data_IF_755814554323
#
_entry.id   IF_755814554323
#
_cell.length_a   1.000
_cell.length_b   1.000
_cell.length_c   1.000
_cell.angle_alpha   90.00
_cell.angle_beta   90.00
_cell.angle_gamma   90.00
#
_symmetry.space_group_name_H-M   'P 1'
#
loop_
_entity.id
_entity.type
_entity.pdbx_description
1 polymer ?
#
# COMPACT_ATOMS: atom_id res chain seq x y z
N UNK A 1 -24.85 -0.60 30.01
CA UNK A 1 -26.49 -1.82 30.09
C UNK A 1 -27.56 -1.47 29.28
N UNK A 2 -27.55 0.13 29.38
CA UNK A 2 -28.93 1.12 29.08
C UNK A 2 -28.84 1.62 27.93
N UNK A 3 -27.96 0.94 27.10
CA UNK A 3 -27.47 1.42 25.58
C UNK A 3 -27.46 0.19 25.03
N UNK A 4 -26.99 -1.03 25.34
CA UNK A 4 -27.42 -2.41 24.97
C UNK A 4 -28.95 -2.56 25.21
N UNK A 5 -29.52 -2.10 25.95
CA UNK A 5 -30.92 -2.94 25.72
C UNK A 5 -31.72 -2.01 24.74
N UNK A 6 -31.21 -0.61 24.52
CA UNK A 6 -31.65 0.17 23.32
C UNK A 6 -31.81 -0.30 22.12
N UNK A 7 -30.61 -0.65 21.93
CA UNK A 7 -30.21 -0.87 20.23
C UNK A 7 -30.87 -2.23 20.85
N UNK A 8 -30.81 -3.41 21.34
CA UNK A 8 -31.68 -4.47 21.08
C UNK A 8 -33.25 -4.32 20.80
N UNK A 9 -33.89 -3.34 21.60
CA UNK A 9 -34.74 -2.90 21.26
C UNK A 9 -35.00 -2.25 19.65
N UNK A 10 -34.25 -1.55 19.47
CA UNK A 10 -33.80 -1.12 17.70
C UNK A 10 -34.13 -2.35 17.03
N UNK A 11 -33.16 -3.26 17.39
CA UNK A 11 -33.29 -4.66 16.43
C UNK A 11 -34.28 -5.19 16.11
N UNK A 12 -35.04 -5.31 17.76
CA UNK A 12 -35.99 -6.24 17.48
C UNK A 12 -37.58 -5.53 16.88
N UNK A 13 -37.11 -4.31 16.95
CA UNK A 13 -38.59 -3.80 15.85
C UNK A 13 -38.32 -3.36 14.53
N UNK A 14 -37.06 -3.25 14.14
CA UNK A 14 -36.32 -3.59 13.04
C UNK A 14 -36.59 -5.38 12.27
N UNK A 15 -36.72 -6.06 12.59
CA UNK A 15 -37.27 -7.35 12.47
C UNK A 15 -38.53 -7.39 12.53
N UNK A 16 -39.30 -7.23 13.35
CA UNK A 16 -41.25 -7.03 13.12
C UNK A 16 -41.27 -6.49 12.29
N UNK A 17 -40.79 -4.73 11.53
CA UNK A 17 -40.81 -4.26 10.52
C UNK A 17 -40.73 -5.21 9.36
N UNK A 18 -39.43 -5.57 8.72
CA UNK A 18 -39.25 -6.63 8.07
C UNK A 18 -40.10 -8.00 7.73
N UNK A 19 -40.69 -8.97 8.73
CA UNK A 19 -41.52 -9.43 8.67
C UNK A 19 -42.65 -9.09 8.06
N UNK A 20 -43.33 -7.87 8.88
CA UNK A 20 -44.77 -7.40 8.45
C UNK A 20 -44.49 -7.03 6.27
N UNK A 21 -43.54 -6.48 6.33
CA UNK A 21 -43.03 -6.07 4.42
C UNK A 21 -43.15 -7.59 4.03
N UNK A 22 -42.27 -8.63 4.68
CA UNK A 22 -42.31 -9.86 3.81
C UNK A 22 -43.51 -10.47 3.97
N UNK A 23 -44.20 -10.73 4.66
CA UNK A 23 -45.94 -10.86 4.55
C UNK A 23 -46.85 -10.46 3.59
N UNK A 24 -46.56 -8.72 3.76
CA UNK A 24 -47.06 -8.64 2.58
C UNK A 24 -46.45 -8.42 1.64
N UNK A 25 -45.37 -8.79 0.97
CA UNK A 25 -45.36 -8.84 -0.54
C UNK A 25 -45.00 -10.52 -0.99
N UNK A 26 -45.72 -11.47 -0.07
CA UNK A 26 -46.40 -12.71 -0.57
C UNK A 26 -47.48 -12.81 -0.41
N UNK A 27 -48.58 -11.61 -0.34
CA UNK A 27 -50.15 -11.87 0.04
C UNK A 27 -49.80 -11.68 -1.66
N UNK A 28 -51.11 -12.91 -2.35
CA UNK A 28 -51.09 -12.73 -3.63
C UNK A 28 -52.15 -11.37 -4.12
N UNK A 29 -52.03 -10.80 -4.64
CA UNK A 29 -52.53 -9.31 -4.91
C UNK A 29 -52.12 -7.72 -4.92
N UNK A 30 -50.72 -7.74 -4.49
CA UNK A 30 -50.03 -6.86 -4.50
C UNK A 30 -50.48 -6.50 -6.38
N UNK A 31 -50.33 -5.27 -6.73
CA UNK A 31 -50.51 -4.76 -8.06
C UNK A 31 -49.14 -4.27 -8.53
N UNK A 32 -49.10 -4.65 -9.37
CA UNK A 32 -47.46 -4.28 -9.77
C UNK A 32 -47.44 -2.87 -9.82
N UNK A 33 -46.59 -2.05 -10.25
CA UNK A 33 -45.94 -0.74 -10.33
C UNK A 33 -46.86 -0.16 -11.02
N UNK A 34 -48.09 0.46 -11.13
CA UNK A 34 -49.24 0.98 -12.34
C UNK A 34 -50.28 0.71 -12.08
N UNK A 35 -50.65 0.02 -11.62
CA UNK A 35 -52.65 0.00 -10.88
C UNK A 35 -53.40 0.20 -9.59
N UNK A 36 -54.44 1.08 -10.10
CA UNK A 36 -54.88 1.81 -9.10
C UNK A 36 -55.39 0.75 -7.74
N UNK A 37 -54.64 1.12 -6.98
CA UNK A 37 -55.05 0.77 -5.70
C UNK A 37 -56.39 0.07 -5.37
N UNK A 38 -56.67 -1.30 -4.79
CA UNK A 38 -58.36 -1.51 -4.03
C UNK A 38 -57.47 -1.18 -3.10
N UNK A 39 -58.44 -0.70 -2.27
CA UNK A 39 -58.10 -0.29 -0.55
C UNK A 39 -58.47 -1.75 0.45
N UNK A 40 -57.49 -1.67 0.70
CA UNK A 40 -57.17 -2.91 1.80
C UNK A 40 -56.68 -2.27 3.28
N UNK A 41 -57.57 -1.40 3.83
CA UNK A 41 -57.41 -0.61 5.10
C UNK A 41 -56.35 -1.25 6.32
N UNK A 42 -56.47 -2.38 6.42
CA UNK A 42 -55.92 -3.04 7.77
C UNK A 42 -54.41 -3.45 7.30
N UNK A 43 -54.19 -4.12 6.47
CA UNK A 43 -52.52 -4.33 6.27
C UNK A 43 -51.81 -3.06 6.10
N UNK A 44 -52.43 -1.57 5.88
CA UNK A 44 -51.66 -0.77 5.73
C UNK A 44 -51.39 0.24 7.40
N UNK A 45 -52.63 -0.52 7.90
CA UNK A 45 -52.66 0.30 9.55
C UNK A 45 -51.31 -0.75 10.55
N UNK A 46 -50.94 -2.09 9.87
CA UNK A 46 -49.98 -2.74 10.68
C UNK A 46 -48.47 -2.40 10.48
N UNK A 47 -48.42 -2.57 8.81
CA UNK A 47 -47.32 -1.84 8.54
C UNK A 47 -46.54 -0.27 8.69
N UNK A 48 -47.49 0.14 8.96
CA UNK A 48 -47.33 1.69 9.41
C UNK A 48 -47.23 1.46 11.36
N UNK A 49 -47.54 0.71 11.99
CA UNK A 49 -47.52 0.56 13.48
C UNK A 49 -46.22 -0.25 13.92
N UNK A 50 -45.83 -1.02 12.84
CA UNK A 50 -44.29 -1.26 12.88
C UNK A 50 -43.41 -0.21 12.91
N UNK A 51 -43.22 0.60 11.11
CA UNK A 51 -42.44 1.45 10.81
C UNK A 51 -42.54 2.74 12.08
N UNK A 52 -43.80 2.96 12.54
CA UNK A 52 -43.46 3.98 13.66
C UNK A 52 -42.99 3.28 15.16
N UNK A 53 -43.30 2.13 15.57
CA UNK A 53 -42.44 1.65 16.49
C UNK A 53 -40.81 1.55 16.02
N UNK A 54 -40.42 1.37 15.05
CA UNK A 54 -39.28 1.14 14.44
C UNK A 54 -38.00 2.58 14.72
N UNK A 55 -39.43 3.94 13.76
CA UNK A 55 -38.91 4.91 14.19
C UNK A 55 -38.76 5.17 15.53
N UNK A 56 -39.26 5.21 16.29
CA UNK A 56 -39.35 5.51 17.80
C UNK A 56 -38.57 5.07 18.16
N UNK A 57 -38.11 3.78 18.34
CA UNK A 57 -36.84 2.76 19.24
C UNK A 57 -35.77 3.77 18.39
N UNK A 58 -35.35 3.73 16.99
CA UNK A 58 -34.49 4.51 16.48
C UNK A 58 -34.25 6.03 16.90
N UNK A 59 -35.31 6.46 17.61
CA UNK A 59 -34.88 8.03 18.58
C UNK A 59 -34.54 7.66 19.49
N UNK A 60 -35.22 6.79 20.41
CA UNK A 60 -34.59 6.32 21.47
C UNK A 60 -33.78 5.88 21.77
N UNK A 61 -32.84 4.92 20.87
CA UNK A 61 -31.47 4.57 20.68
C UNK A 61 -30.59 5.58 20.90
N UNK A 62 -30.48 6.32 19.86
CA UNK A 62 -30.33 7.51 19.43
C UNK A 62 -29.74 8.25 20.42
N UNK A 63 -31.06 8.82 21.34
CA UNK A 63 -30.92 9.74 22.24
C UNK A 63 -30.03 9.10 23.45
N UNK A 64 -29.93 7.88 23.59
CA UNK A 64 -28.86 7.22 24.26
C UNK A 64 -27.84 7.15 24.54
N UNK A 65 -27.58 6.79 23.43
CA UNK A 65 -26.12 6.85 22.56
C UNK A 65 -26.09 7.99 22.86
N UNK A 66 -26.08 9.40 22.26
CA UNK A 66 -25.91 10.82 22.58
C UNK A 66 -25.56 11.06 23.96
N UNK A 67 -26.49 10.59 24.68
CA UNK A 67 -26.51 10.66 26.63
C UNK A 67 -25.28 9.62 26.85
N UNK A 68 -25.20 8.36 26.82
CA UNK A 68 -24.29 7.76 27.74
C UNK A 68 -22.97 7.52 26.87
N UNK A 69 -22.90 7.14 25.29
CA UNK A 69 -21.54 7.39 24.81
C UNK A 69 -20.64 8.36 24.45
N UNK A 70 -19.81 8.87 25.53
CA UNK A 70 -18.64 9.93 25.00
C UNK A 70 -18.44 9.34 23.83
N UNK A 71 -18.38 10.06 22.58
CA UNK A 71 -17.66 10.12 21.41
C UNK A 71 -16.24 10.29 20.85
N UNK A 72 -15.56 8.91 21.65
CA UNK A 72 -14.12 9.30 21.26
C UNK A 72 -13.62 8.92 19.92
N UNK A 73 -12.65 9.97 19.93
CA UNK A 73 -11.84 9.78 18.86
C UNK A 73 -10.70 8.66 18.46
N UNK A 74 -11.70 8.30 16.98
CA UNK A 74 -10.34 6.83 16.66
C UNK A 74 -9.79 7.64 15.53
N UNK A 75 -8.61 6.90 15.72
CA UNK A 75 -7.26 6.53 14.80
C UNK A 75 -6.98 5.65 14.14
N UNK A 76 -6.86 5.67 13.26
CA UNK A 76 -6.23 3.86 12.43
C UNK A 76 -4.77 4.22 11.49
N UNK A 77 -3.97 3.50 12.38
CA UNK A 77 -3.11 3.15 11.43
C UNK A 77 -2.73 1.89 10.90
N UNK A 78 -2.38 2.24 9.15
CA UNK A 78 -1.88 0.87 8.44
C UNK A 78 -0.80 0.97 7.96
N UNK A 79 -0.22 0.10 8.42
CA UNK A 79 0.78 -0.75 8.47
C UNK A 79 1.47 -1.71 7.67
N UNK A 80 2.52 -1.66 6.60
CA UNK A 80 2.58 -3.14 6.15
C UNK A 80 4.21 -3.54 6.51
N UNK A 81 4.57 -2.69 7.24
CA UNK A 81 6.30 -3.40 7.45
C UNK A 81 6.84 -3.10 8.59
N UNK A 82 7.96 -3.17 9.30
CA UNK A 82 8.67 -2.87 10.32
C UNK A 82 9.17 -1.75 10.70
N UNK A 83 10.05 -1.42 8.92
CA UNK A 83 10.10 -0.32 8.58
C UNK A 83 9.24 0.94 8.32
N UNK A 84 8.06 0.93 7.99
CA UNK A 84 7.15 1.41 7.93
C UNK A 84 6.15 1.88 9.55
N UNK A 85 6.79 0.94 10.27
CA UNK A 85 6.34 0.88 11.93
C UNK A 85 7.41 2.18 12.25
N UNK A 86 8.33 2.10 12.50
CA UNK A 86 9.08 2.86 13.13
C UNK A 86 9.16 4.22 12.32
N UNK A 87 8.90 4.79 11.77
CA UNK A 87 8.11 6.14 10.61
C UNK A 87 6.99 6.31 11.77
N UNK A 88 5.83 5.63 12.17
CA UNK A 88 4.66 5.62 12.84
C UNK A 88 5.13 5.50 14.48
N UNK A 89 6.22 4.84 15.17
CA UNK A 89 6.22 5.11 16.77
C UNK A 89 6.09 6.29 17.40
N UNK A 90 6.40 7.50 16.97
CA UNK A 90 6.08 8.76 17.37
C UNK A 90 4.79 9.17 17.18
N UNK A 91 4.25 8.99 15.88
CA UNK A 91 2.87 9.62 15.90
C UNK A 91 1.80 8.72 16.92
N UNK A 92 2.15 7.28 16.74
CA UNK A 92 1.42 6.50 17.55
C UNK A 92 1.02 7.13 18.99
N UNK A 93 2.25 7.16 19.86
CA UNK A 93 2.84 7.50 21.02
C UNK A 93 1.81 9.46 21.50
N UNK A 94 1.87 10.01 20.18
CA UNK A 94 1.12 11.45 20.55
C UNK A 94 -0.47 11.14 20.38
N UNK A 95 -0.69 10.34 19.38
CA UNK A 95 -2.57 9.97 19.44
C UNK A 95 -2.49 9.19 20.67
N UNK A 96 -2.09 7.92 21.02
CA UNK A 96 -2.63 7.45 22.27
C UNK A 96 -2.35 8.71 23.47
N UNK A 97 -1.89 9.54 23.76
CA UNK A 97 -1.61 10.32 24.56
C UNK A 97 -3.03 11.50 24.73
N UNK A 98 -3.69 11.27 23.46
CA UNK A 98 -4.92 12.28 23.56
C UNK A 98 -6.41 12.21 24.14
N UNK A 99 -6.46 12.86 25.05
CA UNK A 99 -7.76 12.15 25.68
C UNK A 99 -8.53 12.14 24.70
N UNK A 100 -9.47 10.61 25.28
CA UNK A 100 -10.76 10.37 24.54
C UNK A 100 -10.53 10.12 23.36
N UNK A 101 -9.13 9.53 22.98
CA UNK A 101 -8.52 8.71 21.46
C UNK A 101 -8.26 7.25 21.74
N UNK A 102 -9.13 6.60 20.77
CA UNK A 102 -8.68 4.64 20.48
C UNK A 102 -7.94 4.68 19.53
N UNK A 103 -6.80 4.01 19.39
CA UNK A 103 -6.00 3.69 19.01
C UNK A 103 -6.13 2.63 17.91
N UNK A 104 -6.47 1.93 16.53
CA UNK A 104 -6.29 1.48 16.10
C UNK A 104 -5.10 0.56 15.02
N UNK A 105 -4.55 -0.13 14.82
CA UNK A 105 -3.29 -0.91 14.55
C UNK A 105 -3.73 -2.02 13.03
N UNK A 106 -3.94 -2.19 12.07
CA UNK A 106 -3.88 -2.62 11.07
C UNK A 106 -2.33 -3.42 10.20
N UNK A 107 -1.94 -4.24 10.70
CA UNK A 107 -0.84 -4.58 10.00
C UNK A 107 -1.70 -5.36 8.76
N UNK A 108 -1.54 -5.02 7.57
CA UNK A 108 -1.67 -5.11 6.08
C UNK A 108 -0.81 -5.84 5.62
N UNK A 109 -1.08 -6.76 4.50
CA UNK A 109 -0.06 -7.77 3.83
C UNK A 109 0.10 -6.93 2.74
N UNK A 110 1.68 -6.64 1.89
CA UNK A 110 2.03 -6.66 0.82
C UNK A 110 1.76 -7.43 -0.19
N UNK A 111 1.17 -7.74 -1.24
CA UNK A 111 0.54 -8.77 -2.00
C UNK A 111 1.71 -8.32 -3.60
N UNK A 112 2.44 -9.79 -3.48
CA UNK A 112 2.80 -9.79 -5.24
C UNK A 112 1.83 -9.47 -6.52
N UNK A 113 2.23 -9.15 -7.50
CA UNK A 113 1.47 -8.70 -8.47
C UNK A 113 2.15 -9.82 -9.91
N UNK A 114 0.91 -10.22 -10.67
CA UNK A 114 1.44 -11.44 -11.69
C UNK A 114 2.03 -10.28 -12.83
N UNK A 115 2.69 -11.22 -13.77
CA UNK A 115 2.95 -10.24 -14.94
C UNK A 115 1.52 -9.40 -15.70
N UNK A 116 0.64 -10.03 -15.37
CA UNK A 116 -0.72 -9.12 -16.12
C UNK A 116 -0.92 -7.95 -15.12
N UNK A 117 -0.54 -7.83 -13.85
CA UNK A 117 -0.65 -7.79 -12.87
C UNK A 117 -2.26 -7.35 -11.80
N UNK A 118 -2.33 -9.13 -11.66
CA UNK A 118 -3.45 -9.16 -11.19
C UNK A 118 -2.87 -9.71 -9.55
N UNK A 119 -3.27 -9.21 -8.36
CA UNK A 119 -2.48 -9.69 -6.90
C UNK A 119 -3.14 -11.19 -6.52
N UNK A 120 -2.09 -11.90 -6.54
CA UNK A 120 -2.24 -12.85 -5.66
C UNK A 120 -2.55 -12.99 -4.35
N UNK A 121 -3.47 -13.04 -4.20
CA UNK A 121 -4.37 -13.38 -2.71
C UNK A 121 -4.56 -14.99 -2.52
N UNK A 122 -3.40 -15.10 -1.57
CA UNK A 122 -3.40 -16.59 -1.39
C UNK A 122 -4.86 -17.00 -0.14
N UNK A 123 -4.67 -18.28 -0.42
CA UNK A 123 -5.63 -18.54 0.75
C UNK A 123 -5.33 -18.54 2.10
N UNK A 124 -4.02 -18.31 2.45
CA UNK A 124 -2.77 -18.37 3.53
C UNK A 124 -1.89 -17.38 3.56
N UNK A 125 -2.42 -15.98 3.20
CA UNK A 125 -2.04 -14.74 3.82
C UNK A 125 -2.15 -14.36 5.15
N UNK A 126 -1.90 -15.16 6.06
CA UNK A 126 -1.12 -14.85 7.38
C UNK A 126 0.41 -14.77 7.18
N UNK A 127 0.96 -13.75 6.65
CA UNK A 127 2.32 -13.17 6.10
C UNK A 127 2.51 -13.00 7.09
N UNK A 128 3.91 -14.08 7.49
CA UNK A 128 4.86 -13.99 8.64
C UNK A 128 5.08 -12.94 9.20
N UNK A 129 5.38 -12.13 7.74
CA UNK A 129 5.71 -10.75 8.32
C UNK A 129 4.68 -9.97 8.70
N UNK A 130 3.48 -9.83 8.53
CA UNK A 130 2.57 -9.21 9.50
C UNK A 130 2.06 -9.42 10.97
N UNK A 131 2.46 -10.66 10.92
CA UNK A 131 3.03 -11.25 12.71
C UNK A 131 3.92 -10.91 13.28
N UNK A 132 5.09 -11.17 12.53
CA UNK A 132 6.16 -10.39 13.27
C UNK A 132 5.65 -9.04 13.38
N UNK A 133 5.13 -8.19 12.68
CA UNK A 133 5.10 -6.61 13.34
C UNK A 133 4.31 -6.96 14.27
N UNK A 134 3.07 -7.15 14.21
CA UNK A 134 2.09 -7.44 15.24
C UNK A 134 2.78 -7.67 16.18
N UNK A 135 3.16 -8.66 16.52
CA UNK A 135 4.38 -9.45 17.95
C UNK A 135 5.42 -8.39 18.20
N UNK A 136 5.61 -7.47 17.95
CA UNK A 136 7.02 -6.70 17.91
C UNK A 136 5.91 -5.30 18.50
N UNK A 137 5.19 -5.21 17.84
CA UNK A 137 4.24 -3.87 18.18
C UNK A 137 3.54 -4.09 19.48
N UNK A 138 2.90 -5.06 19.54
CA UNK A 138 2.50 -5.69 21.35
C UNK A 138 3.32 -5.63 21.92
N UNK A 139 4.49 -6.17 22.06
CA UNK A 139 5.85 -6.40 22.71
C UNK A 139 6.44 -4.75 23.09
N UNK A 140 6.31 -3.84 22.23
CA UNK A 140 6.22 -2.44 22.19
C UNK A 140 5.20 -1.79 23.30
N UNK A 141 4.21 -1.88 23.15
CA UNK A 141 2.98 -1.22 24.18
C UNK A 141 2.44 -2.18 24.98
N UNK A 142 2.92 -3.68 25.56
CA UNK A 142 2.61 -4.25 26.30
C UNK A 142 1.30 -4.63 26.16
N UNK A 143 0.50 -5.16 27.48
CA UNK A 143 -0.58 -5.85 27.49
C UNK A 143 -1.46 -4.53 28.15
N UNK A 144 -1.09 -3.56 28.69
CA UNK A 144 -1.40 -2.46 29.36
C UNK A 144 -1.65 -1.30 28.72
N UNK A 145 -1.92 -1.08 27.29
CA UNK A 145 -2.01 0.07 26.52
C UNK A 145 -3.75 0.00 26.26
N UNK A 146 -4.89 0.68 27.17
CA UNK A 146 -6.34 -0.15 26.84
C UNK A 146 -6.29 0.64 26.12
N UNK A 147 -5.87 1.90 25.43
CA UNK A 147 -6.37 2.45 23.85
C UNK A 147 -5.65 2.28 22.98
N UNK A 148 -4.80 1.13 22.73
CA UNK A 148 -4.17 0.17 21.90
C UNK A 148 -4.91 -0.74 21.02
N UNK A 149 -5.83 -1.08 20.31
CA UNK A 149 -6.07 -2.11 19.38
C UNK A 149 -5.84 -2.62 18.20
N UNK A 150 -5.02 -3.97 17.97
CA UNK A 150 -4.40 -4.58 17.10
C UNK A 150 -6.13 -5.19 16.21
N UNK A 151 -6.23 -4.75 15.08
CA UNK A 151 -7.21 -5.44 14.46
C UNK A 151 -6.61 -5.96 13.35
N UNK A 152 -6.83 -7.40 13.14
CA UNK A 152 -6.76 -8.55 12.15
C UNK A 152 -6.89 -7.58 10.61
N UNK A 153 -6.38 -7.53 9.58
CA UNK A 153 -6.15 -6.65 8.31
C UNK A 153 -7.62 -7.37 7.91
N UNK A 154 -7.91 -8.56 7.78
CA UNK A 154 -9.10 -9.29 7.23
C UNK A 154 -11.12 -8.72 7.89
N UNK A 155 -10.52 -8.08 9.24
CA UNK A 155 -11.39 -7.74 9.77
C UNK A 155 -11.68 -6.27 10.18
N UNK A 156 -10.88 -5.77 9.68
CA UNK A 156 -10.85 -3.91 9.61
C UNK A 156 -11.91 -3.73 8.56
N UNK A 157 -12.68 -3.26 8.80
CA UNK A 157 -13.91 -2.08 8.02
C UNK A 157 -14.11 -1.23 8.29
N UNK A 158 -12.98 -0.23 7.22
CA UNK A 158 -13.21 1.24 7.26
C UNK A 158 -14.45 1.94 7.48
N UNK A 159 -15.55 1.60 6.90
CA UNK A 159 -16.65 2.03 6.95
C UNK A 159 -17.82 1.75 8.48
N UNK A 160 -17.35 0.55 9.09
CA UNK A 160 -18.15 0.67 10.39
C UNK A 160 -17.05 0.93 10.99
N UNK A 161 -15.83 1.45 11.45
CA UNK A 161 -14.81 1.95 12.17
C UNK A 161 -15.37 3.14 12.22
N UNK A 162 -15.66 3.79 10.68
CA UNK A 162 -15.68 5.25 10.83
C UNK A 162 -14.63 6.11 11.36
N UNK A 163 -13.46 6.01 11.16
CA UNK A 163 -12.11 6.63 12.35
C UNK A 163 -11.89 7.90 11.62
N UNK A 164 -11.85 8.87 12.71
CA UNK A 164 -11.56 10.25 12.71
C UNK A 164 -10.12 10.75 12.11
N UNK A 165 -9.07 9.68 11.80
CA UNK A 165 -7.87 10.06 11.35
C UNK A 165 -7.92 8.74 10.80
N UNK A 166 -6.73 8.67 9.63
CA UNK A 166 -6.52 7.47 8.98
C UNK A 166 -5.15 7.88 8.43
N UNK A 167 -4.06 7.21 9.65
CA UNK A 167 -2.45 7.20 8.36
C UNK A 167 -2.06 5.99 7.67
N UNK A 168 -1.21 6.68 6.35
CA UNK A 168 -1.62 6.01 5.09
C UNK A 168 0.04 6.16 4.84
N UNK A 169 0.94 5.14 4.57
CA UNK A 169 2.52 5.02 4.11
C UNK A 169 2.47 4.34 2.53
N UNK A 170 1.97 3.23 2.16
CA UNK A 170 2.40 3.22 0.70
C UNK A 170 1.30 4.54 -0.11
N UNK A 171 2.32 4.93 -0.82
CA UNK A 171 1.71 6.19 -1.91
C UNK A 171 1.08 5.39 -3.29
N UNK A 172 1.63 3.85 -3.56
CA UNK A 172 1.23 3.83 -5.25
C UNK A 172 -0.08 2.64 -5.04
N UNK A 173 -0.73 2.40 -4.11
CA UNK A 173 -1.80 1.76 -3.84
C UNK A 173 -1.92 0.39 -5.14
N UNK A 174 -3.19 0.63 -5.60
CA UNK A 174 -2.72 -0.18 -7.17
C UNK A 174 -2.28 -0.23 -8.10
N UNK A 175 -1.06 1.11 -8.43
CA UNK A 175 -0.20 1.51 -9.43
C UNK A 175 1.11 1.03 -9.13
N UNK A 176 1.51 0.41 -7.87
CA UNK A 176 3.07 -0.21 -7.97
C UNK A 176 2.43 -1.64 -8.75
N UNK A 177 3.59 -1.59 -9.62
CA UNK A 177 3.64 -2.66 -10.98
C UNK A 177 3.98 -4.31 -10.54
N UNK A 178 4.32 -4.05 -9.17
CA UNK A 178 5.16 -5.20 -8.29
C UNK A 178 4.66 -5.93 -7.46
N UNK A 179 4.06 -4.99 -6.37
CA UNK A 179 3.24 -5.11 -5.20
C UNK A 179 2.37 -3.87 -5.10
N UNK A 180 1.12 -4.34 -3.78
CA UNK A 180 -0.01 -3.87 -3.69
C UNK A 180 -0.79 -4.50 -2.81
N UNK A 181 -1.25 -3.50 -2.17
CA UNK A 181 -1.96 -3.90 -0.64
C UNK A 181 -3.48 -4.41 -1.04
N UNK A 182 -4.32 -4.83 -0.16
CA UNK A 182 -5.90 -5.55 -0.31
C UNK A 182 -6.28 -4.32 -0.65
N UNK A 183 -6.61 -3.74 -1.40
CA UNK A 183 -8.00 -2.78 -2.52
C UNK A 183 -8.52 -1.71 -1.59
N UNK A 184 -9.47 -2.24 -0.54
CA UNK A 184 -9.82 -1.56 0.45
C UNK A 184 -9.12 -0.47 1.35
N UNK A 185 -7.81 -1.14 1.61
CA UNK A 185 -6.77 0.13 1.94
C UNK A 185 -6.23 0.72 0.94
N UNK A 186 -6.63 1.06 0.15
CA UNK A 186 -6.28 2.28 -1.13
C UNK A 186 -6.71 3.24 -0.58
N UNK A 187 -5.83 4.53 -0.24
CA UNK A 187 -6.13 5.92 -0.93
C UNK A 187 -7.44 6.19 -0.70
N UNK A 188 -7.80 6.21 -2.46
CA UNK A 188 -8.72 6.69 -2.68
C UNK A 188 -10.20 6.10 -2.09
N UNK A 189 -10.20 4.69 -1.32
CA UNK A 189 -11.24 3.66 -1.17
C UNK A 189 -11.11 4.24 0.83
N UNK A 190 -10.21 4.56 1.37
CA UNK A 190 -10.32 5.12 2.70
C UNK A 190 -10.99 6.13 2.62
N UNK A 191 -10.47 6.98 1.92
CA UNK A 191 -11.08 8.62 2.14
C UNK A 191 -12.45 8.30 2.33
N UNK A 192 -13.23 8.13 1.68
CA UNK A 192 -14.53 7.53 2.09
C UNK A 192 -15.24 7.69 3.34
N UNK A 193 -14.11 7.30 4.34
CA UNK A 193 -14.49 6.69 5.65
C UNK A 193 -13.58 7.58 6.83
N UNK A 194 -12.86 8.61 5.95
CA UNK A 194 -12.62 9.37 7.03
C UNK A 194 -12.18 10.77 6.99
N UNK A 195 -12.39 11.60 7.91
CA UNK A 195 -12.51 12.65 7.85
C UNK A 195 -10.81 13.52 7.34
N UNK A 196 -9.92 12.80 7.66
CA UNK A 196 -8.52 13.10 8.24
C UNK A 196 -7.54 11.89 7.77
N UNK A 197 -7.38 11.92 6.01
CA UNK A 197 -6.34 10.91 5.65
C UNK A 197 -4.81 11.41 5.55
N UNK A 198 -3.90 11.07 6.22
CA UNK A 198 -2.83 11.59 6.37
C UNK A 198 -1.50 10.66 5.85
N UNK A 199 -0.56 11.30 4.82
CA UNK A 199 -0.08 10.16 4.27
C UNK A 199 1.30 10.41 4.93
N UNK A 200 1.85 9.38 5.48
CA UNK A 200 3.47 9.47 6.38
C UNK A 200 4.48 8.70 5.66
N UNK A 201 6.01 9.44 4.80
CA UNK A 201 6.57 8.47 4.26
C UNK A 201 7.50 7.53 5.01
N UNK A 202 7.14 6.41 4.78
CA UNK A 202 7.67 4.97 5.55
C UNK A 202 9.51 5.15 5.72
N UNK A 203 10.24 5.98 4.98
CA UNK A 203 11.67 6.00 5.13
C UNK A 203 11.89 7.48 4.50
N UNK A 204 12.92 7.94 4.86
CA UNK A 204 13.67 9.26 4.51
C UNK A 204 14.29 8.83 2.58
N UNK A 205 13.89 9.53 1.77
CA UNK A 205 14.59 9.68 0.54
C UNK A 205 15.31 10.91 0.49
N UNK A 206 16.63 10.46 -0.51
CA UNK A 206 17.56 11.89 -1.20
C UNK A 206 17.04 13.18 -1.16
N UNK A 207 17.13 14.10 -0.96
CA UNK A 207 16.58 15.61 -1.07
C UNK A 207 17.02 15.93 -2.02
N UNK A 208 15.77 15.92 -3.18
CA UNK A 208 15.73 16.62 -4.73
C UNK A 208 16.37 17.77 -4.44
N UNK A 209 17.09 17.97 -5.83
CA UNK A 209 17.97 19.34 -6.07
C UNK A 209 16.87 20.11 -7.17
N UNK A 210 17.05 21.03 -6.93
CA UNK A 210 16.46 22.21 -8.03
C UNK A 210 16.45 22.10 -9.40
N UNK A 211 18.04 22.37 -9.53
CA UNK A 211 18.68 21.99 -11.04
C UNK A 211 19.12 20.82 -11.82
N UNK A 212 18.53 19.79 -10.81
CA UNK A 212 18.56 17.98 -11.48
C UNK A 212 17.48 17.86 -11.92
N UNK A 213 17.63 17.66 -13.55
CA UNK A 213 16.89 16.74 -14.37
C UNK A 213 16.33 15.73 -14.10
N UNK A 214 17.18 15.22 -13.66
CA UNK A 214 17.09 13.36 -13.05
C UNK A 214 16.14 13.11 -11.67
N UNK A 215 16.68 14.27 -10.84
CA UNK A 215 15.94 14.17 -9.59
C UNK A 215 14.24 14.57 -9.70
N UNK A 216 14.15 16.04 -10.50
CA UNK A 216 13.02 16.70 -11.24
C UNK A 216 11.84 15.31 -11.72
N UNK A 217 12.85 14.57 -12.37
CA UNK A 217 11.90 13.49 -13.15
C UNK A 217 11.18 12.09 -12.14
N UNK A 218 12.46 11.99 -11.33
CA UNK A 218 12.19 10.81 -10.60
C UNK A 218 10.85 11.30 -9.22
N UNK A 219 11.12 12.42 -8.67
CA UNK A 219 10.43 13.78 -8.01
C UNK A 219 8.95 13.38 -8.47
N UNK A 220 8.06 13.16 -9.65
CA UNK A 220 7.28 12.84 -10.10
C UNK A 220 6.42 11.78 -9.64
N UNK A 221 7.10 10.71 -9.94
CA UNK A 221 6.78 9.14 -9.17
C UNK A 221 6.37 9.31 -7.69
N UNK A 222 7.06 10.03 -7.03
CA UNK A 222 6.52 9.81 -5.91
C UNK A 222 5.40 11.43 -5.65
N UNK A 223 5.39 12.55 -6.26
CA UNK A 223 4.72 13.16 -5.61
C UNK A 223 3.08 13.02 -6.43
N UNK A 224 2.87 12.38 -7.64
CA UNK A 224 1.71 12.35 -8.07
C UNK A 224 1.34 10.79 -7.89
N UNK A 225 1.48 10.07 -6.69
CA UNK A 225 1.38 8.81 -6.53
C UNK A 225 -0.16 8.95 -5.87
N UNK A 226 -1.14 8.43 -6.17
CA UNK A 226 -2.71 8.57 -5.42
C UNK A 226 -3.01 8.75 -4.23
N UNK A 227 -2.00 8.15 -2.98
CA UNK A 227 -1.87 8.46 -1.48
C UNK A 227 -1.87 9.54 -1.61
N UNK A 228 -0.98 10.49 -2.12
CA UNK A 228 -0.92 12.14 -2.09
C UNK A 228 -1.54 12.87 -2.50
N UNK A 229 -2.31 12.29 -3.46
CA UNK A 229 -3.60 13.32 -4.43
C UNK A 229 -5.19 12.95 -3.41
N UNK A 230 -5.07 11.76 -2.73
CA UNK A 230 -6.13 11.36 -1.79
C UNK A 230 -6.37 11.96 -0.36
N UNK A 231 -4.80 12.29 0.25
CA UNK A 231 -4.83 12.40 1.60
C UNK A 231 -5.31 14.09 1.52
N UNK A 232 -5.54 14.30 2.55
CA UNK A 232 -6.03 16.00 2.76
C UNK A 232 -4.49 16.17 3.81
N UNK A 233 -3.34 15.94 4.20
CA UNK A 233 -2.15 16.02 4.96
C UNK A 233 -1.26 14.94 4.40
N UNK A 234 0.36 15.54 3.69
CA UNK A 234 0.78 15.24 3.54
C UNK A 234 2.66 15.80 4.32
N UNK A 235 3.14 14.46 4.75
CA UNK A 235 4.43 14.87 5.47
C UNK A 235 4.93 14.68 4.88
N UNK A 236 6.60 15.65 4.90
CA UNK A 236 7.60 15.33 3.93
C UNK A 236 8.58 16.28 5.11
N UNK A 237 10.52 15.53 4.65
CA UNK A 237 11.39 15.21 5.68
C UNK A 237 12.02 16.49 5.67
N UNK A 238 11.68 17.45 4.75
CA UNK A 238 12.58 18.98 4.73
C UNK A 238 11.91 19.78 4.49
N UNK A 239 11.67 21.10 4.31
CA UNK A 239 11.48 22.42 3.69
C UNK A 239 11.97 22.50 1.93
N UNK A 240 12.77 21.90 1.74
CA UNK A 240 13.33 21.99 0.54
C UNK A 240 12.28 20.91 -0.19
N UNK A 241 11.92 19.49 0.65
CA UNK A 241 11.24 18.40 -0.37
C UNK A 241 9.96 18.96 0.02
N UNK A 242 9.31 19.68 0.64
CA UNK A 242 8.04 20.71 0.93
C UNK A 242 7.93 21.28 -0.37
N UNK A 243 8.94 22.43 -0.61
CA UNK A 243 8.86 23.29 -1.77
C UNK A 243 9.37 22.50 -3.17
N UNK A 244 10.02 21.62 -2.96
CA UNK A 244 9.91 20.30 -4.17
C UNK A 244 8.73 19.76 -4.49
N UNK A 245 7.84 19.22 -3.57
CA UNK A 245 6.27 18.82 -3.87
C UNK A 245 5.46 19.83 -4.18
N UNK A 246 5.93 20.92 -3.58
CA UNK A 246 4.85 22.08 -4.07
C UNK A 246 5.11 22.21 -5.45
N UNK A 247 6.09 22.39 -6.06
CA UNK A 247 6.43 23.16 -7.59
C UNK A 247 5.80 21.90 -8.38
N UNK A 248 6.47 20.73 -7.99
CA UNK A 248 5.64 19.93 -9.19
C UNK A 248 4.27 19.65 -8.93
N UNK A 249 3.69 19.69 -7.84
CA UNK A 249 1.92 19.21 -7.69
C UNK A 249 1.28 21.08 -8.34
N UNK A 250 1.98 22.24 -7.99
CA UNK A 250 1.56 23.22 -8.34
C UNK A 250 1.92 23.25 -10.53
N UNK A 251 2.97 22.86 -10.98
CA UNK A 251 2.92 22.78 -12.36
C UNK A 251 2.25 21.65 -12.64
N UNK A 252 1.72 20.38 -12.68
CA UNK A 252 0.76 19.63 -12.74
C UNK A 252 -1.09 20.08 -12.80
N UNK A 253 -1.05 20.49 -11.70
CA UNK A 253 -2.78 21.17 -11.75
C UNK A 253 -2.74 23.05 -11.74
N UNK A 254 -1.55 23.43 -11.59
CA UNK A 254 -2.16 24.87 -12.08
C UNK A 254 -2.04 25.87 -10.58
N UNK A 255 -1.35 27.22 -11.01
CA UNK A 255 -0.97 28.19 -10.04
C UNK A 255 -2.37 28.55 -9.37
N UNK A 256 -3.55 28.38 -9.35
CA UNK A 256 -4.72 28.23 -8.69
C UNK A 256 -4.84 27.46 -7.99
N UNK A 257 -4.05 26.13 -7.79
CA UNK A 257 -4.27 25.10 -6.45
C UNK A 257 -3.49 25.42 -5.59
N UNK A 258 -2.40 26.39 -5.75
CA UNK A 258 -0.97 26.64 -4.73
C UNK A 258 -1.13 26.60 -3.38
N UNK A 259 -2.33 27.91 -2.75
CA UNK A 259 -2.76 27.38 -1.41
C UNK A 259 -3.61 26.74 -0.81
N UNK A 260 -3.77 25.52 -1.49
CA UNK A 260 -4.39 24.06 -1.34
C UNK A 260 -2.99 22.82 -0.96
N UNK A 261 -2.50 23.05 -1.55
CA UNK A 261 -1.20 22.31 -1.96
C UNK A 261 -0.31 22.88 -0.32
N UNK A 262 -0.09 23.61 -0.41
CA UNK A 262 0.81 24.89 0.90
C UNK A 262 0.11 24.52 2.04
N UNK A 263 -1.50 24.25 2.30
CA UNK A 263 -2.09 23.88 3.33
C UNK A 263 -1.75 22.28 3.93
N UNK A 264 -1.73 21.36 2.51
CA UNK A 264 -2.01 20.21 2.71
C UNK A 264 -0.60 19.66 3.08
N UNK A 265 0.49 20.02 2.73
CA UNK A 265 2.23 19.50 2.82
C UNK A 265 2.91 20.43 3.94
N UNK A 266 3.39 19.38 5.29
CA UNK A 266 3.61 19.49 6.14
C UNK A 266 4.97 19.02 6.49
N UNK A 267 6.09 19.88 7.01
CA UNK A 267 7.51 19.01 7.29
C UNK A 267 7.21 18.68 8.52
N UNK A 268 7.48 17.35 8.71
CA UNK A 268 7.62 16.53 9.67
C UNK A 268 9.03 16.08 10.19
N UNK A 269 9.22 16.44 11.84
CA UNK A 269 10.54 15.96 12.24
C UNK A 269 10.24 14.50 12.57
N UNK A 270 10.12 13.76 12.11
CA UNK A 270 10.02 12.29 11.79
C UNK A 270 11.53 11.86 12.33
N UNK A 271 11.79 10.88 13.27
CA UNK A 271 12.86 10.57 13.52
C UNK A 271 12.48 9.39 12.62
N UNK A 272 13.29 9.51 10.89
CA UNK A 272 13.57 8.26 10.42
C UNK A 272 15.16 7.65 10.37
N UNK A 273 14.78 6.46 11.30
CA UNK A 273 16.06 5.90 11.97
C UNK A 273 17.03 5.58 10.44
N UNK A 274 17.81 6.15 10.15
CA UNK A 274 18.85 6.13 9.17
C UNK A 274 19.69 4.78 9.36
N UNK A 275 19.15 4.00 8.94
CA UNK A 275 20.40 2.80 8.96
C UNK A 275 21.41 3.27 8.00
N UNK A 276 22.43 3.95 8.56
CA UNK A 276 23.71 4.21 7.83
C UNK A 276 24.46 2.69 8.57
N UNK A 277 24.58 1.96 7.94
CA UNK A 277 25.55 0.37 7.77
C UNK A 277 26.78 1.20 8.14
N UNK A 278 27.04 1.34 9.01
CA UNK A 278 28.97 1.32 9.12
C UNK A 278 29.30 -0.33 8.22
N UNK A 279 29.32 0.17 7.41
CA UNK A 279 29.98 -1.06 6.51
C UNK A 279 30.85 -1.11 5.57
N UNK A 280 31.78 -0.95 5.71
CA UNK A 280 33.23 -0.90 4.48
C UNK A 280 33.08 -2.06 3.66
N UNK A 281 32.20 -3.12 3.88
CA UNK A 281 31.97 -3.76 2.85
C UNK A 281 31.37 -3.19 1.41
N UNK A 282 31.84 -3.85 0.46
CA UNK A 282 31.38 -3.66 -1.02
C UNK A 282 29.66 -4.40 -0.81
N UNK A 283 29.10 -3.66 -1.40
CA UNK A 283 27.88 -3.97 -1.20
C UNK A 283 27.42 -4.72 -2.97
N UNK A 284 26.62 -5.55 -2.51
CA UNK A 284 25.78 -6.60 -3.86
C UNK A 284 24.92 -5.96 -4.25
N UNK A 285 24.75 -5.66 -5.85
CA UNK A 285 22.96 -5.47 -6.03
C UNK A 285 23.06 -6.18 -7.24
N UNK A 286 21.64 -6.35 -6.86
CA UNK A 286 21.03 -7.90 -7.72
C UNK A 286 20.38 -6.95 -9.02
N UNK A 287 20.96 -7.03 -10.22
CA UNK A 287 20.40 -6.47 -11.67
C UNK A 287 19.65 -7.46 -12.27
N UNK A 288 18.08 -7.04 -11.89
CA UNK A 288 17.68 -7.81 -12.96
C UNK A 288 16.80 -7.17 -14.03
N UNK A 289 17.15 -7.83 -15.41
CA UNK A 289 16.43 -7.46 -16.39
C UNK A 289 15.57 -8.45 -16.65
N UNK A 290 14.48 -7.79 -17.39
CA UNK A 290 12.55 -8.06 -17.58
C UNK A 290 13.20 -8.67 -19.18
N UNK A 291 12.97 -9.44 -19.46
CA UNK A 291 12.55 -10.41 -21.05
C UNK A 291 11.60 -9.78 -22.26
N UNK A 292 10.61 -9.20 -21.16
CA UNK A 292 9.52 -8.58 -21.88
C UNK A 292 9.67 -7.01 -21.84
N UNK A 293 10.28 -6.60 -21.11
CA UNK A 293 10.70 -5.12 -21.28
C UNK A 293 11.99 -5.14 -22.44
N UNK A 294 12.77 -6.06 -22.39
CA UNK A 294 13.86 -5.80 -23.76
C UNK A 294 13.01 -6.09 -24.91
N UNK A 295 11.66 -6.99 -25.04
CA UNK A 295 11.32 -6.81 -26.41
C UNK A 295 10.80 -5.31 -26.67
N UNK A 296 10.16 -4.85 -25.70
CA UNK A 296 9.47 -3.72 -25.50
C UNK A 296 10.01 -2.31 -26.66
N UNK A 297 11.36 -2.64 -25.60
CA UNK A 297 12.48 -1.45 -25.85
C UNK A 297 13.08 -1.70 -27.42
N UNK A 298 12.84 -2.87 -28.18
CA UNK A 298 13.26 -2.85 -29.58
C UNK A 298 14.47 -2.95 -29.33
N UNK A 299 15.21 -2.06 -30.53
CA UNK A 299 16.37 -2.06 -31.11
C UNK A 299 17.25 -0.98 -29.70
N UNK A 300 17.05 -0.43 -29.46
CA UNK A 300 17.49 0.16 -28.03
C UNK A 300 17.41 -0.51 -26.81
N UNK A 301 17.60 -1.60 -26.51
CA UNK A 301 17.63 -2.70 -25.49
C UNK A 301 18.98 -2.85 -24.96
N UNK A 302 19.81 -2.62 -26.29
CA UNK A 302 21.44 -3.26 -25.74
C UNK A 302 21.46 -1.75 -25.19
N UNK A 303 21.06 -0.58 -26.18
CA UNK A 303 22.31 0.76 -25.85
C UNK A 303 21.58 0.98 -24.20
N UNK A 304 20.37 0.73 -24.06
CA UNK A 304 19.89 0.41 -22.17
C UNK A 304 20.74 0.07 -21.54
N UNK A 305 20.94 -1.28 -21.80
CA UNK A 305 21.49 -2.19 -20.76
C UNK A 305 23.01 -1.68 -20.88
N UNK A 306 23.65 -1.73 -21.85
CA UNK A 306 24.95 -0.75 -21.52
C UNK A 306 24.84 0.39 -21.17
N UNK A 307 24.40 1.33 -20.48
CA UNK A 307 24.28 2.56 -20.33
C UNK A 307 24.29 2.10 -19.03
N UNK A 308 23.82 0.86 -18.30
CA UNK A 308 23.27 0.83 -16.62
C UNK A 308 24.63 0.48 -16.51
N UNK A 309 25.57 -0.74 -17.20
CA UNK A 309 26.71 -1.49 -16.92
C UNK A 309 27.74 -0.64 -16.84
N UNK A 310 27.68 0.96 -17.63
CA UNK A 310 28.66 1.69 -17.88
C UNK A 310 28.96 2.59 -15.98
N UNK A 311 27.23 2.63 -15.42
CA UNK A 311 27.29 2.77 -14.17
C UNK A 311 27.59 1.99 -13.30
N UNK A 312 27.69 0.59 -13.27
CA UNK A 312 28.28 -0.01 -12.93
C UNK A 312 29.75 0.10 -12.61
N UNK A 313 30.11 0.14 -13.49
CA UNK A 313 31.81 -0.23 -14.07
C UNK A 313 32.27 0.94 -13.65
N UNK A 314 31.78 1.97 -13.68
CA UNK A 314 32.19 3.32 -12.74
C UNK A 314 32.26 3.36 -11.66
N UNK A 315 31.50 2.58 -10.53
CA UNK A 315 31.68 2.47 -9.32
C UNK A 315 31.98 1.36 -8.71
N UNK A 316 32.49 0.30 -9.92
CA UNK A 316 32.44 -1.24 -9.49
C UNK A 316 33.36 -1.32 -8.09
N UNK A 317 34.30 -0.45 -7.23
CA UNK A 317 35.53 -0.52 -6.31
C UNK A 317 34.43 -0.96 -5.13
N UNK A 318 32.98 -0.27 -4.87
CA UNK A 318 32.40 -0.69 -4.11
C UNK A 318 31.02 -0.96 -4.37
N UNK A 319 31.18 -1.85 -5.23
CA UNK A 319 30.14 -2.86 -6.00
C UNK A 319 30.39 -3.83 -6.01
N UNK A 320 29.53 -4.83 -6.28
CA UNK A 320 29.19 -6.30 -6.71
C UNK A 320 28.16 -6.28 -7.48
N UNK A 321 28.22 -6.74 -8.48
CA UNK A 321 26.67 -6.84 -9.55
C UNK A 321 26.38 -8.30 -9.82
N UNK A 322 25.43 -8.89 -9.14
CA UNK A 322 24.67 -10.16 -10.08
C UNK A 322 23.63 -9.62 -10.73
N UNK A 323 24.05 -10.25 -12.13
CA UNK A 323 23.03 -9.93 -13.12
C UNK A 323 21.92 -11.15 -13.06
N UNK A 324 20.37 -11.38 -13.15
CA UNK A 324 19.99 -11.95 -13.36
C UNK A 324 18.71 -11.25 -14.63
N UNK A 325 18.30 -12.43 -15.23
CA UNK A 325 17.08 -12.65 -16.10
C UNK A 325 15.63 -12.52 -15.69
N UNK A 326 14.76 -12.25 -16.03
CA UNK A 326 13.35 -12.74 -15.20
C UNK A 326 12.50 -12.74 -16.83
N UNK A 327 11.60 -14.06 -16.94
CA UNK A 327 11.93 -15.28 -16.24
C UNK A 327 13.30 -15.79 -16.74
N UNK A 328 13.66 -16.46 -15.42
CA UNK A 328 15.04 -17.42 -15.54
C UNK A 328 14.59 -17.93 -16.76
N UNK A 329 15.44 -18.09 -17.56
CA UNK A 329 15.83 -19.80 -18.36
C UNK A 329 15.96 -20.48 -17.79
N UNK A 330 15.40 -21.58 -17.92
CA UNK A 330 15.21 -22.50 -17.50
C UNK A 330 16.04 -23.62 -18.74
N UNK A 331 16.06 -23.62 -19.92
CA UNK A 331 16.52 -24.42 -20.76
C UNK A 331 16.66 -22.98 -22.02
N UNK A 332 18.32 -23.52 -23.06
CA UNK A 332 18.87 -22.47 -24.30
C UNK A 332 17.20 -22.71 -25.05
N UNK A 333 16.24 -23.04 -25.62
CA UNK A 333 15.76 -23.41 -26.58
C UNK A 333 14.24 -23.25 -26.43
N UNK A 334 14.10 -22.15 -25.34
CA UNK A 334 12.25 -21.72 -24.80
C UNK A 334 12.44 -20.62 -25.43
N UNK A 335 13.01 -19.71 -26.21
CA UNK A 335 12.38 -18.38 -26.84
C UNK A 335 13.50 -17.75 -27.81
N UNK A 336 13.70 -18.02 -28.88
CA UNK A 336 14.00 -17.63 -30.04
C UNK A 336 13.61 -16.25 -29.98
N UNK A 337 13.88 -15.15 -29.54
CA UNK A 337 13.79 -13.86 -29.17
C UNK A 337 15.40 -13.51 -29.85
N UNK A 338 15.88 -13.64 -31.28
CA UNK A 338 17.31 -13.20 -31.59
C UNK A 338 17.71 -11.98 -30.77
N UNK A 339 17.41 -10.95 -30.22
CA UNK A 339 18.09 -9.69 -29.12
C UNK A 339 18.10 -10.21 -28.32
N UNK A 340 17.07 -10.99 -27.68
CA UNK A 340 16.96 -11.77 -26.00
C UNK A 340 18.88 -12.51 -26.23
N UNK A 341 18.79 -13.30 -27.14
CA UNK A 341 20.09 -14.49 -26.86
C UNK A 341 21.18 -13.14 -27.12
N UNK A 342 21.59 -12.78 -28.56
CA UNK A 342 22.66 -11.42 -28.35
C UNK A 342 23.12 -11.24 -27.24
N UNK A 343 21.98 -10.36 -26.55
CA UNK A 343 22.27 -9.80 -24.87
C UNK A 343 23.08 -10.59 -23.95
N UNK A 344 22.16 -12.21 -23.53
CA UNK A 344 22.55 -13.46 -23.20
C UNK A 344 23.89 -13.34 -23.23
N UNK A 345 24.57 -13.36 -24.70
CA UNK A 345 26.07 -13.44 -24.76
C UNK A 345 26.50 -12.32 -24.48
N UNK A 346 26.28 -11.46 -25.15
CA UNK A 346 27.15 -9.93 -24.42
C UNK A 346 27.41 -10.07 -22.94
N UNK A 347 26.29 -10.29 -21.96
CA UNK A 347 25.86 -10.22 -20.98
C UNK A 347 27.06 -11.29 -20.02
N UNK A 348 26.59 -12.04 -20.60
CA UNK A 348 28.01 -13.85 -20.42
C UNK A 348 29.44 -13.05 -20.42
N UNK A 349 29.91 -12.62 -21.56
CA UNK A 349 31.04 -11.87 -22.28
C UNK A 349 31.54 -10.89 -21.06
N UNK A 350 30.35 -10.06 -20.73
CA UNK A 350 30.83 -9.03 -19.99
C UNK A 350 30.96 -9.37 -18.49
N UNK A 351 30.33 -10.14 -17.75
CA UNK A 351 30.72 -10.68 -16.55
C UNK A 351 31.70 -11.92 -16.33
N UNK A 352 32.40 -12.66 -17.48
CA UNK A 352 33.60 -12.86 -17.66
C UNK A 352 34.65 -12.23 -17.79
N UNK A 353 34.88 -11.41 -18.47
CA UNK A 353 35.84 -10.00 -18.51
C UNK A 353 35.44 -9.46 -16.89
N UNK A 354 34.59 -9.02 -16.12
CA UNK A 354 34.79 -8.38 -15.07
C UNK A 354 34.26 -9.03 -13.75
N UNK A 355 34.76 -10.40 -14.12
CA UNK A 355 34.83 -11.63 -13.21
C UNK A 355 34.86 -11.26 -11.59
N UNK A 356 35.19 -10.37 -11.53
CA UNK A 356 36.40 -9.58 -10.31
C UNK A 356 35.09 -8.90 -9.57
N UNK A 357 34.12 -8.33 -10.04
CA UNK A 357 32.94 -7.56 -9.00
C UNK A 357 31.40 -7.84 -10.10
N UNK A 358 31.42 -8.66 -11.09
CA UNK A 358 30.11 -8.83 -12.00
C UNK A 358 30.12 -10.49 -12.41
N UNK A 359 29.08 -10.74 -11.88
CA UNK A 359 28.70 -12.27 -11.92
C UNK A 359 27.33 -12.02 -13.06
N UNK A 360 26.67 -13.27 -13.39
CA UNK A 360 25.73 -13.73 -14.63
C UNK A 360 25.29 -14.73 -14.04
N UNK A 361 23.73 -14.37 -12.71
CA UNK A 361 23.23 -15.26 -12.48
C UNK A 361 22.15 -15.98 -13.03
N UNK A 362 22.14 -18.04 -12.39
CA UNK A 362 21.11 -18.46 -13.52
C UNK A 362 20.78 -19.51 -12.53
N UNK A 363 19.65 -20.29 -12.27
CA UNK A 363 19.18 -21.28 -11.65
C UNK A 363 20.23 -22.29 -11.39
N UNK A 364 20.44 -22.79 -10.33
CA UNK A 364 21.33 -24.46 -10.21
C UNK A 364 20.64 -25.05 -10.65
N UNK A 365 21.65 -26.36 -10.82
CA UNK A 365 20.86 -27.73 -11.39
C UNK A 365 19.93 -28.49 -9.99
N UNK A 366 18.54 -28.56 -10.38
CA UNK A 366 17.57 -28.67 -9.16
C UNK A 366 17.28 -28.13 -8.84
N UNK A 367 17.71 -26.77 -8.74
CA UNK A 367 16.91 -25.40 -7.79
C UNK A 367 15.70 -24.94 -8.58
N UNK A 368 14.73 -24.97 -7.63
CA UNK A 368 13.26 -24.55 -8.17
C UNK A 368 13.21 -22.98 -7.88
N UNK A 369 12.04 -22.53 -8.84
CA UNK A 369 12.20 -20.85 -8.97
C UNK A 369 11.70 -19.74 -7.70
N UNK A 370 11.26 -20.80 -6.65
CA UNK A 370 11.16 -20.10 -5.47
C UNK A 370 12.35 -20.12 -4.52
N UNK A 371 13.27 -21.64 -4.51
CA UNK A 371 14.94 -21.19 -3.88
C UNK A 371 15.90 -20.60 -4.79
N UNK A 372 15.57 -20.38 -6.22
CA UNK A 372 16.43 -19.29 -6.99
C UNK A 372 16.47 -17.79 -5.92
N UNK A 373 14.52 -17.46 -6.46
CA UNK A 373 14.51 -16.22 -5.79
C UNK A 373 15.28 -15.48 -4.57
N UNK A 374 14.90 -16.90 -3.47
CA UNK A 374 15.36 -16.71 -1.90
C UNK A 374 16.86 -16.40 -1.75
N UNK A 375 17.31 -17.52 -2.66
CA UNK A 375 18.87 -17.03 -2.55
C UNK A 375 19.24 -15.47 -3.11
N UNK A 376 18.99 -15.27 -4.52
CA UNK A 376 19.51 -14.16 -4.83
C UNK A 376 18.82 -13.26 -4.03
N UNK A 377 17.87 -13.18 -3.44
CA UNK A 377 17.58 -12.02 -2.55
C UNK A 377 18.11 -11.98 -1.03
N UNK A 378 18.66 -13.20 -0.53
CA UNK A 378 19.75 -13.28 1.06
C UNK A 378 20.78 -13.01 0.34
N UNK A 379 21.44 -12.79 -0.55
CA UNK A 379 22.96 -12.56 -1.42
C UNK A 379 23.21 -11.34 -1.70
N UNK A 380 21.94 -10.41 -2.39
CA UNK A 380 21.95 -9.07 -2.55
C UNK A 380 22.04 -8.41 -1.06
N UNK A 381 22.74 -7.26 -1.82
CA UNK A 381 22.40 -6.04 -0.52
C UNK A 381 21.07 -5.14 -0.80
N UNK A 382 20.66 -4.97 -2.11
CA UNK A 382 19.86 -4.27 -2.94
C UNK A 382 19.32 -5.05 -3.75
N UNK A 383 17.92 -4.39 -4.68
CA UNK A 383 17.49 -4.67 -5.97
C UNK A 383 17.22 -3.51 -7.28
N UNK A 384 18.19 -3.84 -8.21
CA UNK A 384 18.00 -2.75 -9.03
C UNK A 384 17.74 -3.51 -10.61
N UNK A 385 16.09 -2.98 -11.10
CA UNK A 385 15.86 -3.23 -12.39
C UNK A 385 14.69 -3.60 -12.53
N UNK A 386 14.17 -4.38 -13.93
CA UNK A 386 12.24 -4.81 -14.05
C UNK A 386 11.99 -5.16 -12.90
N UNK A 387 10.67 -4.74 -13.08
CA UNK A 387 9.11 -5.59 -12.32
C UNK A 387 9.72 -6.77 -12.34
N UNK A 388 9.60 -7.62 -10.91
CA UNK A 388 10.27 -8.81 -11.27
C UNK A 388 9.26 -10.05 -9.59
N UNK A 389 9.14 -10.95 -9.25
CA UNK A 389 8.69 -11.61 -8.63
C UNK A 389 10.63 -11.61 -7.08
N UNK A 390 11.24 -11.10 -7.73
CA UNK A 390 12.38 -11.06 -6.57
C UNK A 390 12.42 -9.59 -5.54
N UNK A 391 11.61 -8.79 -6.01
CA UNK A 391 11.17 -7.59 -5.83
C UNK A 391 11.13 -7.69 -4.61
N UNK A 392 9.60 -8.80 -4.03
CA UNK A 392 8.99 -9.39 -3.21
C UNK A 392 9.89 -9.42 -2.15
N UNK A 393 10.95 -10.58 -2.60
CA UNK A 393 11.79 -11.22 -1.53
C UNK A 393 12.59 -10.15 -0.60
N UNK A 394 13.05 -9.14 -1.49
CA UNK A 394 13.98 -7.78 -1.01
C UNK A 394 12.97 -7.16 -0.45
N UNK A 395 12.34 -6.97 -0.45
CA UNK A 395 10.97 -5.80 0.46
C UNK A 395 11.02 -6.72 1.96
N UNK A 396 10.88 -8.23 1.43
CA UNK A 396 10.67 -9.01 3.20
C UNK A 396 11.50 -8.84 3.71
N UNK A 397 12.90 -8.62 3.21
CA UNK A 397 13.93 -8.63 4.07
C UNK A 397 14.61 -7.17 4.26
N UNK A 398 13.29 -6.31 3.71
CA UNK A 398 14.22 -4.24 4.03
C UNK A 398 14.99 -4.16 3.15
N UNK A 399 15.27 -5.36 2.41
CA UNK A 399 16.59 -4.30 1.45
C UNK A 399 16.08 -3.39 0.54
N UNK A 400 16.98 -2.44 0.03
CA UNK A 400 16.61 -1.37 -0.99
C UNK A 400 16.28 -1.76 -2.60
N UNK A 401 15.02 -1.58 -2.68
CA UNK A 401 14.37 -1.47 -4.05
C UNK A 401 14.50 -0.76 -5.01
N UNK A 402 15.03 -0.43 -6.40
CA UNK A 402 14.68 0.52 -7.01
C UNK A 402 14.34 -0.21 -8.63
N UNK A 403 13.32 0.32 -8.96
CA UNK A 403 12.89 -0.17 -10.17
C UNK A 403 13.14 0.82 -11.24
N UNK A 404 14.08 -0.30 -12.64
CA UNK A 404 14.47 0.49 -13.48
C UNK A 404 13.32 1.06 -14.37
N UNK A 405 13.49 2.45 -14.74
CA UNK A 405 12.40 3.14 -15.56
C UNK A 405 12.38 2.45 -16.84
N UNK A 406 11.24 1.92 -17.47
CA UNK A 406 10.91 1.57 -18.87
C UNK A 406 10.63 2.87 -19.77
N UNK A 407 10.00 4.16 -19.02
CA UNK A 407 10.10 5.39 -20.26
C UNK A 407 11.49 5.43 -20.89
N UNK A 408 11.44 5.64 -22.01
CA UNK A 408 12.57 6.40 -22.79
C UNK A 408 12.46 7.80 -22.97
N UNK A 409 13.54 8.59 -22.07
CA UNK A 409 13.73 9.46 -22.36
C UNK A 409 13.83 9.97 -23.64
N UNK A 410 13.20 10.88 -23.99
CA UNK A 410 13.22 11.12 -26.40
C UNK A 410 14.45 12.47 -25.93
#
# INVERSE_FOLDING_TARGET
>A
QKVVAKIQEYCDALYALYEQLNIRLQEPGVPEAGQQSVDVPDADATVRGSYEAFARSYTEMKAEIQQFCIARRSVLFICTGMREWHAYEHLCDEERQKADTDVYIACVPTVFKDIYGHAEYGQNTEDANTMRIQDHIQNLYGEFADNIQFMPWQKVNPALLAPGTIYIQDPYDGENPCLTNPPIYYAGNLRKYTKNLIYVPAYKVKEFRAEDTTDRYNMKHYVMAPALMYADQIYVQSENMRQRYLECLVEFSGEAYRAIWERKISVSEFVFQSEAGKGTSQKTILYCIGETELANLGKRALAHVESRLQIFADNHENLQVQICFYPPRLSDWEVDLQRVKTLTEMLRTYAETNKAWCTLEKPQKQEDLAAYRERLAMNGDAYYGSPSPYVHAFTLREKPVMLASTEIEY
#
